data_IF_933184960283
#
_entry.id   IF_933184960283
#
_cell.length_a   1.000
_cell.length_b   1.000
_cell.length_c   1.000
_cell.angle_alpha   90.00
_cell.angle_beta   90.00
_cell.angle_gamma   90.00
#
_symmetry.space_group_name_H-M   'P 1'
#
loop_
_entity.id
_entity.type
_entity.pdbx_description
1 polymer ?
#
# COMPACT_ATOMS: atom_id res chain seq x y z
N UNK A 1 -56.79 -24.44 -8.05
CA UNK A 1 -56.02 -22.50 -8.59
C UNK A 1 -54.83 -22.10 -7.41
N UNK A 2 -54.90 -22.70 -5.92
CA UNK A 2 -54.25 -22.16 -4.80
C UNK A 2 -52.79 -22.24 -4.65
N UNK A 3 -51.83 -23.18 -5.45
CA UNK A 3 -50.71 -23.01 -5.42
C UNK A 3 -49.99 -22.13 -6.49
N UNK A 4 -50.69 -21.42 -6.96
CA UNK A 4 -49.77 -20.43 -8.50
C UNK A 4 -49.32 -18.80 -7.79
N UNK A 5 -50.84 -18.91 -6.58
CA UNK A 5 -50.46 -17.37 -6.26
C UNK A 5 -49.09 -17.25 -5.17
N UNK A 6 -48.58 -18.45 -4.25
CA UNK A 6 -47.72 -18.36 -3.29
C UNK A 6 -46.08 -18.45 -4.06
N UNK A 7 -46.13 -18.84 -5.51
CA UNK A 7 -45.17 -19.05 -5.72
C UNK A 7 -44.72 -17.34 -6.67
N UNK A 8 -45.58 -16.45 -6.53
CA UNK A 8 -45.57 -15.43 -7.26
C UNK A 8 -44.86 -14.50 -5.78
N UNK A 9 -45.42 -14.34 -4.78
CA UNK A 9 -44.94 -13.38 -4.09
C UNK A 9 -43.57 -13.44 -3.45
N UNK A 10 -42.96 -15.30 -3.26
CA UNK A 10 -41.63 -14.93 -3.09
C UNK A 10 -40.37 -14.44 -4.30
N UNK A 11 -40.96 -14.60 -5.48
CA UNK A 11 -40.18 -14.02 -6.54
C UNK A 11 -40.35 -12.59 -6.47
N UNK A 12 -40.79 -11.56 -5.88
CA UNK A 12 -40.95 -10.48 -5.77
C UNK A 12 -40.55 -9.78 -4.70
N UNK A 13 -40.20 -10.78 -3.59
CA UNK A 13 -39.08 -10.48 -2.59
C UNK A 13 -38.06 -10.28 -2.82
N UNK A 14 -37.28 -11.42 -3.50
CA UNK A 14 -35.98 -11.69 -3.80
C UNK A 14 -35.44 -10.46 -5.32
N UNK A 15 -36.51 -9.60 -5.43
CA UNK A 15 -35.38 -8.38 -6.71
C UNK A 15 -36.33 -7.09 -6.42
N UNK A 16 -36.25 -6.63 -5.06
CA UNK A 16 -37.19 -4.79 -4.47
C UNK A 16 -35.39 -4.84 -4.13
N UNK A 17 -34.35 -4.81 -3.77
CA UNK A 17 -33.38 -3.91 -3.33
C UNK A 17 -32.90 -2.62 -4.13
N UNK A 18 -34.04 -1.66 -3.40
CA UNK A 18 -33.65 -0.26 -4.42
C UNK A 18 -32.78 0.38 -4.69
N UNK A 19 -32.38 0.69 -6.32
CA UNK A 19 -31.44 1.28 -7.07
C UNK A 19 -30.08 1.95 -5.82
N UNK A 20 -30.86 3.07 -5.09
CA UNK A 20 -30.40 3.77 -4.26
C UNK A 20 -28.76 2.68 -2.94
N UNK A 21 -29.72 1.54 -2.59
CA UNK A 21 -28.95 0.87 -1.72
C UNK A 21 -27.88 0.48 -2.55
N UNK A 22 -27.77 -0.38 -4.08
CA UNK A 22 -26.61 -0.52 -4.59
C UNK A 22 -25.42 0.65 -4.63
N UNK A 23 -25.92 1.81 -5.12
CA UNK A 23 -25.23 2.73 -5.47
C UNK A 23 -24.62 2.89 -4.11
N UNK A 24 -25.32 2.91 -2.76
CA UNK A 24 -24.78 3.32 -1.57
C UNK A 24 -24.07 2.20 -1.51
N UNK A 25 -24.57 1.05 -1.53
CA UNK A 25 -23.24 0.06 -1.28
C UNK A 25 -22.02 0.01 -1.81
N UNK A 26 -22.01 0.26 -3.25
CA UNK A 26 -20.72 0.79 -4.00
C UNK A 26 -19.98 1.38 -3.33
N UNK A 27 -20.66 2.33 -3.12
CA UNK A 27 -19.68 4.02 -2.45
C UNK A 27 -18.46 3.75 -1.18
N UNK A 28 -19.62 2.80 -0.52
CA UNK A 28 -19.10 2.80 0.88
C UNK A 28 -18.13 1.73 0.47
N UNK A 29 -18.18 0.34 0.32
CA UNK A 29 -17.30 -0.64 0.06
C UNK A 29 -16.39 -0.21 -0.84
N UNK A 30 -16.50 0.66 -1.90
CA UNK A 30 -15.31 1.03 -3.02
C UNK A 30 -14.61 1.94 -2.58
N UNK A 31 -14.89 2.51 -1.50
CA UNK A 31 -14.08 3.86 -0.52
C UNK A 31 -13.71 2.89 0.27
N UNK A 32 -14.14 1.83 1.24
CA UNK A 32 -13.46 1.46 1.95
C UNK A 32 -11.93 0.10 1.42
N UNK A 33 -12.45 -0.29 0.66
CA UNK A 33 -11.76 -1.00 -0.19
C UNK A 33 -10.22 0.34 -0.74
N UNK A 34 -10.44 1.33 -0.87
CA UNK A 34 -9.51 2.37 -1.25
C UNK A 34 -8.91 2.52 0.13
N UNK A 35 -9.72 3.11 1.11
CA UNK A 35 -8.94 3.47 2.22
C UNK A 35 -8.21 2.10 3.03
N UNK A 36 -8.53 0.64 3.00
CA UNK A 36 -7.65 -0.44 3.40
C UNK A 36 -6.37 -0.11 2.34
N UNK A 37 -6.51 -0.65 1.41
CA UNK A 37 -5.49 -0.48 0.52
C UNK A 37 -4.42 0.38 0.76
N UNK A 38 -4.84 1.90 0.97
CA UNK A 38 -3.98 2.98 1.10
C UNK A 38 -3.34 2.96 2.90
N UNK A 39 -3.91 2.17 3.79
CA UNK A 39 -3.66 2.00 4.81
C UNK A 39 -2.43 0.69 5.11
N UNK A 40 -2.59 -0.56 4.14
CA UNK A 40 -2.02 -1.48 4.16
C UNK A 40 -0.64 -0.72 3.28
N UNK A 41 -0.63 0.07 2.45
CA UNK A 41 0.72 0.83 1.86
C UNK A 41 1.37 1.27 2.81
N UNK A 42 0.91 2.05 3.44
CA UNK A 42 0.93 3.26 4.75
C UNK A 42 1.95 2.27 5.69
N UNK A 43 1.49 1.20 5.76
CA UNK A 43 2.09 0.04 7.05
C UNK A 43 2.88 -0.31 6.73
N UNK A 44 3.08 -0.70 5.21
CA UNK A 44 4.14 -1.45 4.88
C UNK A 44 5.27 -0.34 5.01
N UNK A 45 4.96 0.71 4.41
CA UNK A 45 6.02 1.87 4.45
C UNK A 45 6.70 1.66 5.90
N UNK A 46 6.09 2.01 7.10
CA UNK A 46 6.19 1.60 8.34
C UNK A 46 6.95 0.73 8.56
N UNK A 47 6.73 -0.40 8.21
CA UNK A 47 7.35 -1.86 8.73
C UNK A 47 8.32 -2.16 7.58
N UNK A 48 8.97 -1.03 7.30
CA UNK A 48 10.36 -1.03 6.11
C UNK A 48 11.48 -1.46 7.58
N UNK A 49 12.15 -1.78 7.35
CA UNK A 49 13.59 -1.97 8.03
C UNK A 49 14.42 -0.48 7.66
N UNK A 50 15.31 -0.70 8.43
CA UNK A 50 16.30 0.60 8.26
C UNK A 50 17.70 -0.03 6.72
N UNK A 51 18.41 0.46 6.58
CA UNK A 51 19.86 0.75 5.55
C UNK A 51 20.18 -1.04 6.25
N UNK A 52 20.83 -0.76 7.31
CA UNK A 52 21.51 -2.10 7.62
C UNK A 52 21.08 -3.11 8.07
N UNK A 53 19.67 -2.90 8.75
CA UNK A 53 18.96 -4.65 9.20
C UNK A 53 18.78 -5.48 7.70
N UNK A 54 18.58 -4.40 6.29
CA UNK A 54 18.03 -4.79 5.37
C UNK A 54 19.39 -5.59 4.51
N UNK A 55 20.42 -4.82 5.15
CA UNK A 55 21.73 -5.16 4.66
C UNK A 55 21.81 -6.68 5.00
N UNK A 56 22.02 -6.79 6.34
CA UNK A 56 22.10 -7.92 6.91
C UNK A 56 21.45 -9.17 7.34
N UNK A 57 20.04 -8.77 6.55
CA UNK A 57 18.99 -9.76 6.41
C UNK A 57 19.39 -10.35 5.51
N UNK A 58 19.71 -9.98 4.42
CA UNK A 58 19.76 -10.78 2.86
C UNK A 58 21.80 -10.57 2.90
N UNK A 59 22.48 -10.95 3.39
CA UNK A 59 23.48 -10.65 3.16
C UNK A 59 24.51 -9.53 2.51
N UNK A 60 23.81 -9.26 2.16
CA UNK A 60 24.69 -7.37 1.22
C UNK A 60 25.67 -6.75 1.75
N UNK A 61 27.07 -6.81 0.67
CA UNK A 61 27.25 -5.62 1.22
C UNK A 61 26.91 -4.28 0.45
N UNK A 62 26.24 -3.98 -0.39
CA UNK A 62 25.60 -2.98 -1.19
C UNK A 62 24.47 -2.58 -0.80
N UNK A 63 23.91 -1.54 -1.32
CA UNK A 63 22.20 -1.57 -1.10
C UNK A 63 21.53 -1.89 -2.64
N UNK A 64 21.03 -2.84 -2.84
CA UNK A 64 21.02 -3.86 -4.24
C UNK A 64 19.34 -4.42 -3.82
N UNK A 65 18.68 -4.22 -5.18
CA UNK A 65 17.15 -5.10 -4.83
C UNK A 65 17.88 -6.99 -4.93
N UNK A 66 17.20 -7.24 -3.87
CA UNK A 66 17.43 -8.52 -3.37
C UNK A 66 16.57 -9.34 -3.82
N UNK A 67 15.31 -8.91 -4.74
CA UNK A 67 13.99 -9.90 -5.46
C UNK A 67 14.80 -10.05 -7.45
N UNK A 68 15.19 -8.60 -7.90
CA UNK A 68 15.80 -8.38 -9.31
C UNK A 68 17.00 -8.53 -9.27
N UNK A 69 18.00 -7.99 -8.35
CA UNK A 69 19.80 -7.72 -8.27
C UNK A 69 19.70 -6.65 -8.84
N UNK A 70 18.43 -5.80 -9.33
CA UNK A 70 19.18 -4.23 -9.60
C UNK A 70 19.98 -3.61 -8.97
N UNK A 71 21.16 -2.40 -9.38
CA UNK A 71 21.22 -1.72 -8.27
C UNK A 71 21.27 -0.18 -8.18
N UNK A 72 19.50 -0.29 -9.13
CA UNK A 72 18.77 1.11 -9.90
C UNK A 72 17.85 1.18 -8.90
N UNK A 73 18.19 2.19 -7.52
CA UNK A 73 17.21 2.34 -6.39
C UNK A 73 16.75 4.00 -7.25
N UNK A 74 15.37 3.79 -6.06
CA UNK A 74 14.56 5.41 -6.48
C UNK A 74 14.37 5.49 -4.77
N UNK A 75 14.69 6.57 -4.65
CA UNK A 75 14.71 7.23 -3.48
C UNK A 75 13.17 8.04 -3.54
N UNK A 76 12.09 7.82 -2.54
CA UNK A 76 11.05 8.21 -2.21
C UNK A 76 11.33 9.13 -1.54
N UNK A 77 10.65 10.12 -1.11
CA UNK A 77 10.50 11.39 0.26
C UNK A 77 9.22 11.22 0.45
N UNK A 78 8.84 11.11 1.32
CA UNK A 78 7.51 11.06 2.09
C UNK A 78 6.75 12.62 1.85
N UNK A 79 5.76 12.57 1.17
CA UNK A 79 4.89 13.93 0.07
C UNK A 79 5.46 15.33 1.06
N UNK A 80 5.77 15.39 2.26
CA UNK A 80 5.64 16.75 3.25
C UNK A 80 7.27 16.80 3.52
N UNK A 81 7.69 17.97 2.86
CA UNK A 81 9.18 18.21 2.63
C UNK A 81 10.10 18.56 4.13
N UNK A 82 9.28 18.07 5.60
CA UNK A 82 10.43 17.79 6.35
C UNK A 82 10.14 16.44 7.19
N UNK A 83 9.94 15.27 6.24
CA UNK A 83 10.22 13.58 7.12
C UNK A 83 11.54 13.67 6.65
N UNK A 84 12.33 13.39 7.51
CA UNK A 84 13.77 12.64 8.18
C UNK A 84 13.52 11.44 7.09
N UNK A 85 12.39 10.89 7.03
CA UNK A 85 12.79 9.31 6.36
C UNK A 85 12.53 9.33 5.08
N UNK A 86 13.27 8.68 4.44
CA UNK A 86 13.81 8.56 3.00
C UNK A 86 13.46 7.39 2.63
N UNK A 87 12.52 6.61 2.14
CA UNK A 87 12.26 5.55 1.08
C UNK A 87 12.68 5.21 0.31
N UNK A 88 13.15 3.91 0.22
CA UNK A 88 14.16 2.98 -0.70
C UNK A 88 13.32 2.72 -1.72
N UNK A 89 12.94 2.35 -3.14
CA UNK A 89 12.52 1.23 -3.48
C UNK A 89 13.35 0.89 -5.17
N UNK A 90 13.09 -0.30 -5.40
CA UNK A 90 13.56 -0.64 -6.60
C UNK A 90 13.10 0.02 -7.99
N UNK A 91 13.88 0.42 -8.87
CA UNK A 91 13.24 1.31 -10.45
C UNK A 91 12.71 0.41 -10.90
N UNK A 92 13.29 -1.00 -11.05
CA UNK A 92 12.46 -2.00 -12.08
C UNK A 92 11.37 -2.84 -11.88
N UNK A 93 11.75 -3.82 -10.21
CA UNK A 93 10.70 -3.90 -9.72
C UNK A 93 9.65 -3.50 -9.25
N UNK A 94 9.85 -2.13 -8.51
CA UNK A 94 9.19 -0.97 -7.58
C UNK A 94 8.83 -1.59 -6.22
N UNK A 95 9.57 -2.69 -6.10
CA UNK A 95 9.38 -3.08 -4.38
C UNK A 95 9.63 -2.08 -3.48
N UNK A 96 9.58 -1.54 -2.45
CA UNK A 96 10.01 -1.06 -1.33
C UNK A 96 11.13 -1.97 -0.45
N UNK A 97 12.65 -1.64 -0.07
CA UNK A 97 13.33 -2.40 0.28
C UNK A 97 13.82 -2.12 1.59
N UNK A 98 14.13 -0.99 2.27
CA UNK A 98 14.98 -0.20 3.74
C UNK A 98 14.10 0.82 3.37
N UNK A 99 14.75 1.77 4.56
CA UNK A 99 14.26 3.41 4.82
C UNK A 99 15.55 3.53 5.70
N UNK A 100 15.77 5.18 4.92
CA UNK A 100 17.02 5.69 5.61
C UNK A 100 16.87 6.51 6.16
N UNK A 101 17.37 6.75 7.50
CA UNK A 101 17.08 8.25 8.61
C UNK A 101 17.95 9.21 8.39
N UNK A 102 18.11 10.26 7.82
CA UNK A 102 19.10 11.34 8.05
C UNK A 102 18.74 11.97 8.74
N UNK A 103 20.11 11.48 9.86
CA UNK A 103 19.95 12.62 10.88
C UNK A 103 20.98 13.44 10.43
N UNK A 104 20.67 14.72 9.63
CA UNK A 104 21.45 15.44 9.25
C UNK A 104 22.66 15.08 9.38
N UNK A 105 23.50 14.65 8.16
CA UNK A 105 24.81 14.66 7.51
C UNK A 105 24.88 16.33 6.82
N UNK A 106 25.12 17.06 7.75
CA UNK A 106 24.95 18.63 7.33
C UNK A 106 26.33 18.67 8.41
N UNK A 107 27.67 17.99 8.89
CA UNK A 107 28.79 17.69 9.35
C UNK A 107 29.32 17.20 8.46
N UNK A 108 29.83 17.29 7.41
CA UNK A 108 31.10 17.13 6.87
C UNK A 108 31.32 17.27 5.07
N UNK A 109 31.08 18.53 4.87
CA UNK A 109 31.97 19.00 3.49
C UNK A 109 32.82 20.23 4.16
N UNK A 110 33.47 20.06 5.15
CA UNK A 110 34.67 21.15 5.48
C UNK A 110 35.82 20.34 5.05
N UNK A 111 36.73 20.33 4.13
CA UNK A 111 37.75 20.59 3.69
C UNK A 111 37.46 21.13 1.88
#
# INVERSE_FOLDING_TARGET
>A
MQHQIRARTIKNAMTSIPLPLYVAFFFFFGGALILNLFHRYQNKQRALPARDLYLSAHQLAEPVCHVCGSARLAERGLTHGADERRIFSCLDCKSMLFQDHHAATAEEVSA
#
